data_IF_630927871597
#
_entry.id   IF_630927871597
#
_cell.length_a   1.000
_cell.length_b   1.000
_cell.length_c   1.000
_cell.angle_alpha   90.00
_cell.angle_beta   90.00
_cell.angle_gamma   90.00
#
_symmetry.space_group_name_H-M   'P 1'
#
loop_
_entity.id
_entity.type
_entity.pdbx_description
1 polymer ?
#
# COMPACT_ATOMS: atom_id res chain seq x y z
N UNK A 1 -58.06 22.19 44.45
CA UNK A 1 -56.82 22.92 43.22
C UNK A 1 -55.79 22.69 43.51
N UNK A 2 -55.12 22.36 42.37
CA UNK A 2 -55.26 21.53 40.87
C UNK A 2 -54.10 20.99 41.16
N UNK A 3 -54.46 19.25 40.64
CA UNK A 3 -53.58 18.09 40.41
C UNK A 3 -53.09 18.18 38.90
N UNK A 4 -52.75 18.46 37.72
CA UNK A 4 -52.39 18.21 36.26
C UNK A 4 -51.01 18.90 36.50
N UNK A 5 -49.97 18.79 35.68
CA UNK A 5 -49.28 17.89 34.95
C UNK A 5 -47.71 17.69 34.81
N UNK A 6 -48.13 16.49 34.08
CA UNK A 6 -47.20 15.67 33.95
C UNK A 6 -46.44 16.31 32.41
N UNK A 7 -45.34 16.09 31.97
CA UNK A 7 -44.55 16.18 30.60
C UNK A 7 -44.01 17.47 30.48
N UNK A 8 -42.45 17.56 30.05
CA UNK A 8 -42.24 16.85 28.88
C UNK A 8 -40.58 16.74 29.43
N UNK A 9 -39.99 15.40 28.73
CA UNK A 9 -38.57 15.45 28.85
C UNK A 9 -37.87 16.37 27.51
N UNK A 10 -36.86 17.06 28.45
CA UNK A 10 -36.00 17.64 27.32
C UNK A 10 -35.26 16.94 25.98
N UNK A 11 -35.36 17.62 24.84
CA UNK A 11 -34.61 17.09 23.61
C UNK A 11 -33.23 17.10 24.19
N UNK A 12 -32.08 15.18 24.41
CA UNK A 12 -30.95 15.88 24.47
C UNK A 12 -30.39 15.84 22.93
N UNK A 13 -30.23 17.12 22.79
CA UNK A 13 -29.28 17.22 21.23
C UNK A 13 -27.90 16.34 21.22
N UNK A 14 -27.99 15.96 20.17
CA UNK A 14 -26.69 15.20 20.21
C UNK A 14 -25.67 16.45 19.88
N UNK A 15 -24.89 16.79 21.00
CA UNK A 15 -23.65 17.45 20.31
C UNK A 15 -22.53 16.48 19.83
N UNK A 16 -22.54 17.06 18.37
CA UNK A 16 -21.57 16.86 17.60
C UNK A 16 -20.70 17.18 17.00
N UNK A 17 -19.58 17.09 18.34
CA UNK A 17 -18.31 18.02 18.12
C UNK A 17 -17.89 17.78 16.59
N UNK A 18 -17.67 18.83 16.77
CA UNK A 18 -17.17 19.47 15.59
C UNK A 18 -15.28 19.23 15.49
N UNK A 19 -15.08 18.11 15.13
CA UNK A 19 -14.04 18.12 14.36
C UNK A 19 -13.63 18.79 13.08
N UNK A 20 -13.13 19.95 13.16
CA UNK A 20 -12.24 20.64 12.18
C UNK A 20 -12.06 19.54 10.87
N UNK A 21 -12.46 19.73 9.47
CA UNK A 21 -11.16 19.08 8.52
C UNK A 21 -10.23 20.14 8.79
N UNK A 22 -9.00 19.94 9.75
CA UNK A 22 -7.63 20.43 9.14
C UNK A 22 -6.56 19.56 8.44
N UNK A 23 -6.96 20.11 6.96
CA UNK A 23 -6.27 19.73 5.68
C UNK A 23 -4.81 19.87 5.81
N UNK A 24 -4.47 19.29 7.22
CA UNK A 24 -2.48 19.46 7.03
C UNK A 24 -2.20 18.96 5.80
N UNK A 25 -1.59 20.18 5.21
CA UNK A 25 -0.51 20.30 4.29
C UNK A 25 1.37 19.38 4.99
N UNK A 26 0.98 17.95 5.65
CA UNK A 26 1.91 17.70 6.19
C UNK A 26 2.56 16.18 5.21
N UNK A 27 1.78 15.83 4.42
CA UNK A 27 1.73 14.76 3.74
C UNK A 27 2.73 14.65 2.45
N UNK A 28 3.31 16.22 2.60
CA UNK A 28 4.37 16.52 1.32
C UNK A 28 5.59 15.58 1.89
N UNK A 29 6.13 16.45 3.74
CA UNK A 29 7.29 16.49 4.15
C UNK A 29 7.01 14.76 4.63
N UNK A 30 5.83 13.99 5.03
CA UNK A 30 5.92 12.76 4.80
C UNK A 30 6.56 11.82 3.93
N UNK A 31 5.98 12.14 2.95
CA UNK A 31 6.61 11.22 1.24
C UNK A 31 7.80 11.65 1.33
N UNK A 32 8.87 12.77 1.34
CA UNK A 32 9.94 13.06 1.04
C UNK A 32 10.29 12.23 2.18
N UNK A 33 10.24 11.71 3.66
CA UNK A 33 10.86 11.71 4.63
C UNK A 33 10.74 9.93 3.82
N UNK A 34 9.58 9.29 3.79
CA UNK A 34 9.11 7.88 3.39
C UNK A 34 9.64 7.25 2.22
N UNK A 35 10.25 7.95 0.94
CA UNK A 35 11.25 8.39 0.11
C UNK A 35 12.91 8.23 0.55
N UNK A 36 12.94 9.16 1.46
CA UNK A 36 14.50 9.06 1.82
C UNK A 36 15.04 7.63 2.59
N UNK A 37 13.85 7.61 3.58
CA UNK A 37 14.16 6.10 4.34
C UNK A 37 13.99 5.17 3.29
N UNK A 38 13.20 5.00 2.06
CA UNK A 38 13.05 3.52 1.58
C UNK A 38 14.31 4.11 0.24
N UNK A 39 15.13 4.76 -0.09
CA UNK A 39 16.36 5.00 -0.76
C UNK A 39 17.78 4.56 0.74
N UNK A 40 17.29 4.62 1.39
CA UNK A 40 18.43 4.02 2.77
C UNK A 40 18.69 2.96 2.20
N UNK A 41 16.99 2.14 2.59
CA UNK A 41 16.63 1.16 2.86
C UNK A 41 17.29 -0.06 1.72
N UNK A 42 16.84 0.72 0.38
CA UNK A 42 17.56 -0.21 -0.50
C UNK A 42 18.63 -0.30 -0.35
N UNK A 43 19.72 0.69 -0.18
CA UNK A 43 21.33 0.82 0.22
C UNK A 43 21.69 -0.02 1.13
N UNK A 44 21.19 -0.48 1.93
CA UNK A 44 20.93 -1.55 3.19
C UNK A 44 20.75 -2.58 2.87
N UNK A 45 19.58 -2.86 2.01
CA UNK A 45 19.01 -4.18 1.05
C UNK A 45 20.45 -4.66 0.25
N UNK A 46 21.06 -3.51 -0.76
CA UNK A 46 22.11 -3.72 -1.75
C UNK A 46 23.56 -4.43 -1.13
N UNK A 47 23.74 -3.57 -0.05
CA UNK A 47 25.02 -3.99 0.46
C UNK A 47 25.26 -5.06 1.35
N UNK A 48 23.82 -5.74 1.78
CA UNK A 48 23.51 -7.09 2.66
C UNK A 48 23.30 -7.88 0.96
N UNK A 49 23.03 -7.87 0.21
CA UNK A 49 22.73 -8.36 -0.81
C UNK A 49 24.29 -8.86 -1.54
N UNK A 50 24.90 -7.95 -1.48
CA UNK A 50 26.43 -7.86 -1.79
C UNK A 50 27.15 -9.02 -1.11
N UNK A 51 26.79 -8.95 0.44
CA UNK A 51 27.43 -9.84 1.78
C UNK A 51 26.79 -11.02 1.29
N UNK A 52 25.44 -11.27 1.17
CA UNK A 52 24.80 -12.40 0.49
C UNK A 52 24.98 -12.96 -0.10
N UNK A 53 25.54 -12.38 -1.73
CA UNK A 53 25.97 -13.39 -2.87
C UNK A 53 27.04 -13.57 -2.43
N UNK A 54 28.27 -13.26 -1.80
CA UNK A 54 29.56 -13.54 -1.50
C UNK A 54 29.68 -15.01 -0.79
N UNK A 55 28.80 -14.94 0.03
CA UNK A 55 28.38 -15.87 0.73
C UNK A 55 27.54 -17.41 -0.51
N UNK A 56 26.30 -16.60 -1.08
CA UNK A 56 26.29 -17.50 -2.40
C UNK A 56 27.32 -18.34 -3.16
N UNK A 57 28.16 -17.52 -3.33
CA UNK A 57 29.57 -17.67 -4.31
C UNK A 57 29.94 -19.13 -3.64
N UNK A 58 29.86 -19.35 -2.54
CA UNK A 58 30.60 -20.66 -1.66
C UNK A 58 29.87 -21.98 -1.76
N UNK A 59 28.34 -21.91 -2.28
CA UNK A 59 28.06 -23.36 -3.17
C UNK A 59 27.36 -23.86 -2.07
N UNK A 60 25.63 -23.69 -1.96
CA UNK A 60 24.87 -24.66 -1.29
C UNK A 60 24.07 -25.12 -2.20
N UNK A 61 24.00 -26.43 -2.86
CA UNK A 61 22.59 -27.38 -2.93
C UNK A 61 21.69 -26.74 -3.62
N UNK A 62 20.97 -27.21 -4.97
CA UNK A 62 20.07 -26.98 -5.48
C UNK A 62 20.01 -28.03 -5.95
N UNK A 63 18.74 -28.60 -5.30
CA UNK A 63 17.72 -29.62 -6.14
C UNK A 63 17.30 -29.45 -6.96
N UNK A 64 17.52 -30.13 -8.23
CA UNK A 64 16.74 -30.28 -9.44
C UNK A 64 15.43 -30.12 -10.05
N UNK A 65 14.26 -30.54 -8.78
CA UNK A 65 13.16 -30.22 -8.62
C UNK A 65 12.75 -28.71 -8.28
N UNK A 66 13.66 -28.22 -7.49
CA UNK A 66 13.14 -27.26 -7.12
C UNK A 66 13.57 -25.96 -8.27
N UNK A 67 14.15 -26.10 -9.30
CA UNK A 67 14.66 -25.47 -10.57
C UNK A 67 13.09 -25.50 -11.44
N UNK A 68 12.57 -26.30 -11.53
CA UNK A 68 11.82 -26.70 -12.71
C UNK A 68 9.84 -25.94 -11.82
N UNK A 69 10.30 -26.07 -10.42
CA UNK A 69 8.62 -25.74 -9.73
C UNK A 69 8.77 -24.00 -10.24
N UNK A 70 10.23 -23.76 -9.50
CA UNK A 70 10.90 -22.16 -10.17
C UNK A 70 10.22 -21.31 -11.35
N UNK A 71 10.81 -22.68 -11.99
CA UNK A 71 10.66 -21.89 -13.89
C UNK A 71 8.99 -22.19 -14.33
N UNK A 72 8.04 -23.02 -13.60
CA UNK A 72 6.80 -23.12 -13.82
C UNK A 72 6.29 -21.69 -13.21
N UNK A 73 6.10 -21.75 -11.35
CA UNK A 73 6.04 -20.74 -11.02
C UNK A 73 6.25 -19.28 -11.69
N UNK A 74 7.03 -18.69 -11.96
CA UNK A 74 8.23 -18.05 -12.89
C UNK A 74 6.89 -17.30 -14.16
N UNK A 75 7.00 -18.65 -15.11
CA UNK A 75 6.11 -18.24 -16.33
C UNK A 75 4.89 -17.60 -15.62
N UNK A 76 4.35 -18.60 -14.44
CA UNK A 76 2.95 -17.94 -14.47
C UNK A 76 2.69 -16.67 -13.90
N UNK A 77 3.50 -16.06 -13.34
CA UNK A 77 4.12 -14.93 -12.77
C UNK A 77 4.16 -13.78 -13.81
N UNK A 78 4.79 -14.36 -14.71
CA UNK A 78 5.06 -13.25 -15.61
C UNK A 78 3.79 -13.27 -16.17
N UNK A 79 3.41 -14.42 -17.10
CA UNK A 79 2.15 -14.03 -17.86
C UNK A 79 0.79 -13.04 -16.70
N UNK A 80 0.59 -13.31 -15.33
CA UNK A 80 0.07 -12.67 -14.76
C UNK A 80 0.34 -11.00 -14.77
N UNK A 81 1.67 -11.21 -14.88
CA UNK A 81 2.24 -9.15 -14.81
C UNK A 81 1.66 -8.78 -15.87
N UNK A 82 1.55 -9.73 -17.19
CA UNK A 82 1.90 -8.83 -18.79
C UNK A 82 -0.02 -9.00 -18.45
N UNK A 83 -0.36 -9.26 -17.87
CA UNK A 83 -2.48 -9.22 -17.46
C UNK A 83 -1.97 -7.69 -17.03
N UNK A 84 -1.84 -7.72 -16.09
CA UNK A 84 -2.05 -6.48 -15.27
C UNK A 84 -1.15 -5.34 -15.49
N UNK A 85 0.23 -5.53 -16.26
CA UNK A 85 0.48 -4.14 -17.17
C UNK A 85 -0.86 -4.08 -18.77
N UNK A 86 -0.94 -4.99 -19.05
CA UNK A 86 -2.14 -4.89 -19.94
C UNK A 86 -3.45 -3.44 -19.71
N UNK A 87 -4.00 -4.45 -18.22
CA UNK A 87 -5.08 -3.86 -17.65
C UNK A 87 -4.61 -2.32 -17.11
N UNK A 88 -3.28 -2.01 -16.63
CA UNK A 88 -3.13 -0.99 -15.88
C UNK A 88 -2.66 0.33 -17.05
N UNK A 89 -2.23 -0.44 -18.61
CA UNK A 89 -2.42 0.15 -19.78
C UNK A 89 -3.97 1.22 -19.93
N UNK A 90 -4.86 -0.17 -19.48
CA UNK A 90 -5.82 0.10 -20.23
C UNK A 90 -6.72 1.27 -19.23
N UNK A 91 -6.67 1.41 -17.89
CA UNK A 91 -7.11 2.01 -17.00
C UNK A 91 -6.36 3.50 -17.27
N UNK A 92 -5.43 3.86 -17.88
CA UNK A 92 -4.93 4.95 -17.98
C UNK A 92 -5.06 5.78 -19.16
N UNK A 93 -5.29 5.00 -20.36
CA UNK A 93 -5.72 5.19 -21.50
C UNK A 93 -7.55 5.38 -20.92
N UNK A 94 -8.30 4.98 -20.86
CA UNK A 94 -9.51 5.54 -20.07
C UNK A 94 -9.77 6.39 -19.18
N UNK A 95 -9.29 7.05 -18.31
CA UNK A 95 -8.44 8.10 -17.70
C UNK A 95 -8.34 9.24 -18.52
N UNK A 96 -7.60 8.94 -19.56
CA UNK A 96 -7.12 10.02 -20.71
C UNK A 96 -8.24 10.18 -21.36
N UNK A 97 -9.11 9.63 -21.68
CA UNK A 97 -10.64 9.76 -22.54
C UNK A 97 -11.83 9.81 -21.79
N UNK A 98 -11.55 10.29 -20.48
CA UNK A 98 -12.44 11.00 -19.59
C UNK A 98 -12.14 12.34 -19.52
N UNK A 99 -10.66 13.13 -19.35
CA UNK A 99 -10.31 14.02 -18.97
C UNK A 99 -10.45 15.28 -20.18
N UNK A 100 -11.07 15.01 -21.42
CA UNK A 100 -11.18 15.74 -22.35
C UNK A 100 -12.49 16.50 -22.81
#
# INVERSE_FOLDING_TARGET
MDVSQIGIVAPVTPTVSQAAPTNQVASKESFSTMLKDAIGSVNEAQQSSDVMTNKLITGQDVELHDVMITAQKASVTLNTALQFRNKAVEAYQEIMRMTV
#
